data_IF_068094521499
#
_entry.id   IF_068094521499
#
_cell.length_a   1.000
_cell.length_b   1.000
_cell.length_c   1.000
_cell.angle_alpha   90.00
_cell.angle_beta   90.00
_cell.angle_gamma   90.00
#
_symmetry.space_group_name_H-M   'P 1'
#
loop_
_entity.id
_entity.type
_entity.pdbx_description
1 polymer ?
#
# COMPACT_ATOMS: atom_id res chain seq x y z
N UNK A 1 10.09 -4.06 2.93
CA UNK A 1 9.13 -3.70 3.37
C UNK A 1 9.38 -2.68 4.57
N UNK A 2 8.74 -1.63 5.04
CA UNK A 2 9.02 -0.41 6.31
C UNK A 2 8.07 -1.17 7.31
N UNK A 3 7.92 -1.17 8.31
CA UNK A 3 7.35 -1.54 9.66
C UNK A 3 7.35 -0.41 10.69
N UNK A 4 6.43 -0.14 11.57
CA UNK A 4 6.20 0.41 12.64
C UNK A 4 5.80 0.01 13.84
N UNK A 5 6.77 0.79 14.45
CA UNK A 5 6.72 -0.09 16.03
C UNK A 5 6.11 0.81 17.02
N UNK A 6 6.20 2.06 16.62
CA UNK A 6 6.10 3.07 17.97
C UNK A 6 4.06 3.46 17.36
N UNK A 7 3.44 4.39 17.76
CA UNK A 7 2.25 5.27 17.17
C UNK A 7 2.37 5.85 16.16
N UNK A 8 2.58 5.64 14.64
CA UNK A 8 1.88 5.78 13.43
C UNK A 8 0.91 6.59 12.80
N UNK A 9 0.07 6.24 13.84
CA UNK A 9 -1.54 6.27 13.55
C UNK A 9 -2.48 5.15 12.71
N UNK A 10 -3.57 5.55 12.40
CA UNK A 10 -4.09 4.43 11.69
C UNK A 10 -5.24 5.38 11.15
N UNK A 11 -6.75 4.10 11.12
CA UNK A 11 -7.43 4.50 10.08
C UNK A 11 -8.81 3.94 11.10
N UNK A 12 -10.07 4.76 11.13
CA UNK A 12 -11.09 3.96 11.54
C UNK A 12 -11.95 3.52 10.49
N UNK A 13 -12.84 2.44 10.23
CA UNK A 13 -13.14 1.52 9.68
C UNK A 13 -14.41 0.97 10.55
N UNK A 14 -15.41 1.58 9.93
CA UNK A 14 -17.24 1.27 10.40
C UNK A 14 -17.19 1.24 12.38
N UNK A 15 -16.38 2.33 12.33
CA UNK A 15 -16.54 2.51 13.53
C UNK A 15 -15.27 1.87 14.60
N UNK A 16 -14.52 1.03 14.05
CA UNK A 16 -13.55 0.77 14.98
C UNK A 16 -11.96 1.24 14.02
N UNK A 17 -11.08 1.24 15.67
CA UNK A 17 -9.84 1.80 15.14
C UNK A 17 -8.56 0.87 14.83
N UNK A 18 -7.91 0.89 13.34
CA UNK A 18 -7.16 -0.14 13.18
C UNK A 18 -5.55 0.66 13.02
N UNK A 19 -4.23 0.76 13.75
CA UNK A 19 -3.27 0.82 13.98
C UNK A 19 -2.11 0.59 12.51
N UNK A 20 -1.81 1.61 12.24
CA UNK A 20 -0.86 1.23 10.98
C UNK A 20 0.58 0.49 11.32
N UNK A 21 0.74 -0.87 11.48
CA UNK A 21 1.88 -1.57 10.85
C UNK A 21 3.16 -1.37 10.20
N UNK A 22 2.69 -1.40 8.85
CA UNK A 22 3.57 -1.67 7.52
C UNK A 22 3.10 -0.85 6.39
N UNK A 23 4.31 -0.44 5.73
CA UNK A 23 3.92 0.22 4.44
C UNK A 23 4.53 -1.02 3.49
N UNK A 24 4.48 -1.61 2.35
CA UNK A 24 4.73 -2.06 1.59
C UNK A 24 4.45 -1.89 -0.06
N UNK A 25 5.23 -2.34 -1.41
CA UNK A 25 4.67 -2.00 -2.73
C UNK A 25 4.91 -3.26 -3.66
N UNK A 26 3.90 -3.37 -4.77
CA UNK A 26 3.79 -3.86 -5.71
C UNK A 26 4.03 -3.09 -6.74
N UNK A 27 4.92 -3.74 -8.04
CA UNK A 27 4.83 -3.45 -8.84
C UNK A 27 5.10 -4.39 -10.33
N UNK A 28 4.09 -4.28 -11.08
CA UNK A 28 3.19 -3.27 -11.44
C UNK A 28 1.94 -3.48 -10.08
N UNK A 29 1.23 -3.03 -10.68
CA UNK A 29 -0.21 -2.67 -9.14
C UNK A 29 -0.44 -3.88 -9.33
N UNK A 30 -1.50 -4.38 -8.24
CA UNK A 30 -1.83 -5.18 -7.78
C UNK A 30 -3.71 -5.68 -8.40
N UNK A 31 -4.02 -4.42 -7.96
CA UNK A 31 -5.59 -3.84 -8.66
C UNK A 31 -5.37 -3.47 -9.81
N UNK A 32 -6.76 -3.24 -10.77
CA UNK A 32 -7.28 -2.80 -11.90
C UNK A 32 -8.31 -1.72 -11.43
N UNK A 33 -8.14 -0.79 -12.49
CA UNK A 33 -9.45 0.35 -12.42
C UNK A 33 -9.91 -0.01 -14.32
N UNK A 34 -10.87 -0.25 -14.51
CA UNK A 34 -11.76 -0.67 -15.45
C UNK A 34 -10.63 -1.30 -16.13
N UNK A 35 -10.30 -2.58 -16.27
CA UNK A 35 -9.05 -2.99 -16.33
C UNK A 35 -7.62 -2.78 -16.82
N UNK A 36 -7.28 -1.55 -16.33
CA UNK A 36 -5.80 -0.83 -16.25
C UNK A 36 -5.07 -1.37 -15.06
N UNK A 37 -4.02 -1.79 -15.05
CA UNK A 37 -3.10 -1.84 -13.93
C UNK A 37 -1.83 -0.39 -14.47
N UNK A 38 -1.67 -0.38 -13.34
CA UNK A 38 -0.59 1.03 -12.94
C UNK A 38 0.82 0.54 -12.68
N UNK A 39 1.39 1.84 -12.64
CA UNK A 39 3.31 1.25 -12.30
C UNK A 39 3.66 0.35 -11.17
N UNK A 40 2.77 1.10 -10.40
CA UNK A 40 3.02 1.01 -8.88
C UNK A 40 1.92 1.15 -7.86
N UNK A 41 2.19 0.12 -6.77
CA UNK A 41 0.78 0.33 -5.85
C UNK A 41 1.43 0.13 -4.29
N UNK A 42 0.77 1.22 -3.69
CA UNK A 42 1.35 0.55 -2.25
C UNK A 42 0.13 0.43 -1.30
N UNK A 43 0.62 -0.51 -0.49
CA UNK A 43 -0.14 -1.10 0.21
C UNK A 43 0.39 -0.78 1.90
N UNK A 44 -0.83 -0.12 2.26
CA UNK A 44 -0.70 0.29 4.10
C UNK A 44 -1.70 -0.41 4.85
N UNK A 45 -1.02 -1.50 5.74
CA UNK A 45 -1.41 -2.41 6.64
C UNK A 45 -1.80 -2.23 8.17
N UNK A 46 -2.54 -2.43 8.28
CA UNK A 46 -3.27 -2.01 9.63
C UNK A 46 -4.27 -3.03 10.11
N UNK A 47 -3.50 -2.83 11.57
CA UNK A 47 -4.17 -4.07 12.57
C UNK A 47 -5.52 -3.11 13.99
N UNK A 48 -6.40 -4.05 13.85
CA UNK A 48 -7.11 -3.72 15.15
C UNK A 48 -6.46 -4.52 16.36
N UNK A 49 -6.35 -3.35 17.43
CA UNK A 49 -5.67 -3.73 18.56
C UNK A 49 -6.62 -4.43 19.40
N UNK A 50 -8.11 -4.70 18.90
CA UNK A 50 -9.34 -4.79 19.72
C UNK A 50 -10.08 -6.15 19.29
N UNK A 51 -9.64 -6.14 17.99
CA UNK A 51 -10.48 -7.60 17.62
C UNK A 51 -9.06 -8.42 16.60
N UNK A 52 -7.74 -7.69 16.57
CA UNK A 52 -7.14 -8.35 15.57
C UNK A 52 -7.12 -8.26 14.73
N UNK A 53 -8.29 -8.04 13.45
CA UNK A 53 -8.69 -8.14 12.30
C UNK A 53 -8.01 -7.10 11.44
N UNK A 54 -7.87 -7.04 10.17
CA UNK A 54 -7.08 -6.62 9.08
C UNK A 54 -7.51 -5.27 8.46
N UNK A 55 -7.22 -3.95 8.21
CA UNK A 55 -7.57 -3.26 7.19
C UNK A 55 -6.33 -3.22 6.02
N UNK A 56 -6.43 -2.93 4.80
CA UNK A 56 -5.45 -2.65 4.27
C UNK A 56 -5.83 -1.16 3.01
N UNK A 57 -5.10 0.26 3.41
CA UNK A 57 -5.24 1.17 2.77
C UNK A 57 -4.31 1.11 1.54
N UNK A 58 -4.92 1.10 -0.07
CA UNK A 58 -3.92 0.79 -1.27
C UNK A 58 -4.04 2.26 -2.17
N UNK A 59 -2.59 2.77 -3.10
CA UNK A 59 -2.71 3.89 -3.06
C UNK A 59 -2.09 3.33 -4.72
N UNK A 60 -2.34 4.13 -5.79
CA UNK A 60 -2.09 3.93 -7.30
C UNK A 60 -1.45 4.84 -7.45
N UNK A 61 -0.25 4.44 -8.60
CA UNK A 61 0.68 5.36 -8.38
C UNK A 61 1.13 5.17 -10.80
N UNK A 62 1.11 6.03 -11.06
CA UNK A 62 1.77 5.93 -12.50
C UNK A 62 3.04 6.57 -12.81
N UNK A 63 3.38 6.64 -13.71
CA UNK A 63 5.06 6.90 -14.09
C UNK A 63 4.53 8.18 -14.66
N UNK A 64 5.46 9.25 -13.82
CA UNK A 64 5.24 10.90 -14.15
C UNK A 64 6.28 11.49 -14.67
N UNK A 65 6.54 11.98 -15.42
CA UNK A 65 8.21 12.91 -16.28
C UNK A 65 8.48 13.59 -14.71
N UNK A 66 9.76 13.28 -14.11
CA UNK A 66 10.58 14.17 -13.40
C UNK A 66 9.46 14.06 -12.13
N UNK A 67 8.71 13.72 -11.91
CA UNK A 67 7.58 14.10 -10.30
C UNK A 67 7.82 12.74 -9.41
N UNK A 68 8.93 13.21 -8.32
CA UNK A 68 9.14 12.24 -7.07
C UNK A 68 7.71 12.36 -6.22
N UNK A 69 7.72 10.99 -5.85
CA UNK A 69 6.20 11.07 -4.46
C UNK A 69 7.47 11.55 -3.12
N UNK A 70 6.59 12.09 -2.48
CA UNK A 70 7.22 12.80 -1.17
C UNK A 70 7.62 11.84 -0.10
N UNK A 71 7.12 10.69 -0.49
CA UNK A 71 6.61 9.68 0.46
C UNK A 71 7.64 8.37 0.36
N UNK A 72 7.65 7.92 -0.72
CA UNK A 72 8.93 7.21 -1.12
C UNK A 72 10.54 8.17 -1.02
N UNK A 73 10.63 9.60 -1.52
CA UNK A 73 11.63 10.24 -0.57
C UNK A 73 11.48 10.13 1.08
N UNK A 74 11.16 10.19 1.47
CA UNK A 74 11.05 9.93 3.15
C UNK A 74 11.51 8.83 3.41
N UNK A 75 11.36 7.91 2.45
CA UNK A 75 10.95 6.55 2.93
C UNK A 75 12.25 5.45 2.20
N UNK A 76 13.12 6.56 1.21
CA UNK A 76 14.34 5.89 0.09
C UNK A 76 15.08 5.23 1.24
N UNK A 77 15.85 5.90 2.30
CA UNK A 77 17.07 5.09 3.33
C UNK A 77 16.59 3.91 3.87
N UNK A 78 15.20 3.69 4.20
CA UNK A 78 15.00 2.45 5.22
C UNK A 78 14.62 1.65 3.18
N UNK A 79 14.20 1.78 2.45
CA UNK A 79 14.35 0.75 1.55
C UNK A 79 15.19 0.53 0.80
N UNK A 80 16.38 0.87 0.84
CA UNK A 80 17.92 0.71 0.49
C UNK A 80 18.53 0.03 1.50
N UNK A 81 18.17 0.40 2.81
CA UNK A 81 18.47 -1.19 3.55
C UNK A 81 17.98 -2.57 3.91
N UNK A 82 16.68 -2.10 3.35
CA UNK A 82 16.24 -3.45 2.62
C UNK A 82 16.74 -4.17 1.68
N UNK A 83 17.04 -3.44 0.96
CA UNK A 83 17.99 -3.50 -0.73
C UNK A 83 18.99 -4.38 -0.21
N UNK A 84 19.92 -3.57 0.79
CA UNK A 84 21.35 -4.01 1.05
C UNK A 84 21.56 -5.29 1.62
N UNK A 85 20.53 -5.56 2.73
CA UNK A 85 20.38 -6.77 3.78
C UNK A 85 19.57 -7.80 3.41
N UNK A 86 20.43 -8.46 2.19
CA UNK A 86 19.39 -10.09 1.65
C UNK A 86 18.88 -10.67 2.70
N UNK A 87 19.10 -10.61 3.71
CA UNK A 87 18.42 -11.58 4.92
C UNK A 87 17.21 -10.70 6.06
N UNK A 88 17.13 -9.51 5.47
CA UNK A 88 16.27 -8.62 6.41
C UNK A 88 15.55 -8.46 5.09
N UNK A 89 13.78 -8.80 5.76
CA UNK A 89 12.49 -8.53 4.46
C UNK A 89 11.76 -7.49 5.12
N UNK A 90 12.30 -6.63 6.34
CA UNK A 90 11.62 -6.01 6.91
C UNK A 90 12.44 -4.82 7.67
N UNK A 91 12.67 -3.72 7.32
CA UNK A 91 12.75 -1.97 8.26
C UNK A 91 12.06 -1.46 8.73
N UNK A 92 12.41 -1.28 10.61
CA UNK A 92 11.79 -0.14 11.04
C UNK A 92 12.01 1.01 11.23
N UNK A 93 10.58 1.70 10.64
CA UNK A 93 10.81 3.33 10.46
C UNK A 93 10.73 3.89 11.82
N UNK A 94 11.84 4.46 12.12
CA UNK A 94 12.29 5.39 13.11
C UNK A 94 12.63 6.75 13.34
N UNK A 95 12.67 7.27 11.95
CA UNK A 95 11.98 8.78 11.97
C UNK A 95 10.56 9.19 11.41
N UNK A 96 10.60 10.65 10.94
CA UNK A 96 9.37 11.17 11.03
C UNK A 96 9.17 10.84 9.78
N UNK A 97 7.72 10.48 9.21
CA UNK A 97 7.27 9.97 8.34
C UNK A 97 5.53 10.27 8.90
N UNK A 98 5.21 11.11 7.81
CA UNK A 98 3.42 11.37 7.64
C UNK A 98 3.09 10.23 6.89
N UNK A 99 2.17 9.41 7.59
CA UNK A 99 1.67 7.98 6.82
C UNK A 99 0.29 8.64 5.85
N UNK A 100 -0.24 9.80 6.21
CA UNK A 100 -1.84 10.24 5.96
C UNK A 100 -1.33 10.86 4.24
N UNK A 101 0.07 11.45 3.93
CA UNK A 101 0.25 11.84 2.91
C UNK A 101 0.04 11.33 1.57
N UNK A 102 0.69 9.70 1.06
CA UNK A 102 -0.03 9.01 0.83
C UNK A 102 -1.44 8.69 -0.42
N UNK A 103 -2.29 8.95 1.01
CA UNK A 103 -3.71 9.21 0.42
C UNK A 103 -4.09 10.83 0.52
N UNK A 104 -3.51 11.76 0.72
CA UNK A 104 -4.22 12.88 1.42
C UNK A 104 -4.80 13.56 -0.35
N UNK A 105 -5.91 14.19 -0.49
CA UNK A 105 -6.28 14.65 -1.62
C UNK A 105 -7.33 13.26 -2.04
N UNK A 106 -7.40 12.37 -1.38
CA UNK A 106 -8.49 11.36 -2.08
C UNK A 106 -9.49 11.30 -1.61
N UNK A 107 -10.36 11.63 -2.50
CA UNK A 107 -11.90 12.47 -2.74
C UNK A 107 -12.72 11.22 -2.36
N UNK A 108 -12.01 10.15 -3.33
CA UNK A 108 -13.26 8.93 -3.62
C UNK A 108 -12.59 7.86 -3.55
N UNK A 109 -12.70 6.39 -2.57
CA UNK A 109 -11.91 5.76 -2.91
C UNK A 109 -13.45 4.26 -3.01
N UNK A 110 -12.30 2.83 -3.50
CA UNK A 110 -13.13 1.40 -3.44
C UNK A 110 -13.35 0.81 -1.80
N UNK A 111 -14.05 -0.04 -1.43
CA UNK A 111 -14.01 -0.60 -0.20
C UNK A 111 -14.88 -2.00 -0.40
N UNK A 112 -14.13 -3.23 -0.25
CA UNK A 112 -14.50 -4.65 -0.33
C UNK A 112 -14.16 -5.45 0.55
N UNK A 113 -14.17 -6.65 0.82
CA UNK A 113 -13.76 -7.07 1.72
C UNK A 113 -13.07 -8.25 1.43
N UNK A 114 -11.73 -8.86 1.21
CA UNK A 114 -10.90 -9.88 0.14
C UNK A 114 -10.06 -10.39 1.43
N UNK A 115 -8.69 -10.88 0.97
CA UNK A 115 -7.53 -11.49 1.33
C UNK A 115 -6.40 -10.80 1.21
N UNK A 116 -5.34 -11.35 2.11
CA UNK A 116 -3.82 -10.83 1.80
C UNK A 116 -3.50 -10.99 0.20
N UNK A 117 -2.72 -10.57 -0.43
CA UNK A 117 -2.19 -10.63 -2.26
C UNK A 117 -0.82 -11.76 -1.95
N UNK A 118 -0.19 -12.11 -0.42
CA UNK A 118 0.72 -12.89 -0.35
C UNK A 118 0.16 -14.17 0.24
N UNK A 119 0.98 -15.68 -0.11
CA UNK A 119 0.39 -16.77 0.87
C UNK A 119 0.64 -16.02 2.56
N UNK A 120 -0.34 -16.68 3.63
CA UNK A 120 -1.77 -18.04 3.02
C UNK A 120 -2.87 -17.22 2.27
N UNK A 121 -2.66 -15.75 1.95
CA UNK A 121 -4.10 -15.59 1.53
C UNK A 121 -5.18 -15.47 2.58
N UNK A 122 -5.04 -15.02 3.40
CA UNK A 122 -6.14 -15.25 4.28
C UNK A 122 -6.90 -14.18 4.07
N UNK A 123 -8.40 -14.74 4.17
CA UNK A 123 -9.70 -13.95 3.97
C UNK A 123 -9.90 -12.89 5.00
N UNK A 124 -11.03 -11.84 4.90
CA UNK A 124 -11.25 -10.88 5.83
C UNK A 124 -10.78 -9.67 5.77
N UNK A 125 -9.94 -9.32 5.04
CA UNK A 125 -9.55 -8.25 4.62
C UNK A 125 -10.65 -7.05 4.31
N UNK A 126 -9.87 -5.90 4.95
CA UNK A 126 -11.20 -5.00 4.62
C UNK A 126 -9.87 -4.00 3.78
N UNK A 127 -10.51 -4.01 2.60
CA UNK A 127 -9.92 -2.92 1.53
C UNK A 127 -10.57 -1.66 1.03
N UNK A 128 -9.40 -0.93 1.15
CA UNK A 128 -9.80 0.47 0.79
C UNK A 128 -8.67 0.94 -0.31
N UNK A 129 -9.12 1.21 -1.72
CA UNK A 129 -8.51 1.50 -2.48
C UNK A 129 -8.73 2.79 -3.37
N UNK A 130 -7.91 4.18 -2.88
CA UNK A 130 -7.83 5.42 -3.20
C UNK A 130 -8.19 5.74 -4.88
N UNK A 131 -9.04 6.28 -5.27
CA UNK A 131 -9.40 6.05 -6.82
C UNK A 131 -8.77 7.07 -7.65
N UNK A 132 -7.99 7.94 -7.11
CA UNK A 132 -6.69 8.81 -7.72
C UNK A 132 -5.50 8.31 -7.75
N UNK A 133 -5.17 8.70 -9.31
CA UNK A 133 -3.75 7.88 -9.73
C UNK A 133 -2.61 9.03 -9.22
N UNK A 134 -1.79 8.26 -8.41
CA UNK A 134 -0.20 9.69 -7.56
C UNK A 134 0.83 9.16 -9.14
N UNK A 135 1.58 10.55 -9.32
CA UNK A 135 2.57 10.21 -9.95
C UNK A 135 3.97 9.74 -8.72
N UNK A 136 4.33 8.89 -9.52
CA UNK A 136 5.77 8.48 -9.01
C UNK A 136 6.94 8.50 -10.04
N UNK A 137 8.26 8.75 -9.61
CA UNK A 137 9.21 8.87 -10.91
C UNK A 137 9.81 7.11 -11.25
N UNK A 138 10.36 6.86 -12.42
CA UNK A 138 11.01 5.60 -12.77
C UNK A 138 11.86 5.70 -11.78
N UNK A 139 12.86 6.17 -11.74
CA UNK A 139 13.69 5.98 -10.33
C UNK A 139 13.30 5.56 -8.88
N UNK A 140 12.31 5.74 -8.35
CA UNK A 140 11.48 5.68 -7.41
C UNK A 140 11.04 4.13 -7.45
N UNK A 141 10.78 3.63 -8.46
CA UNK A 141 10.09 2.45 -9.01
C UNK A 141 11.20 1.64 -8.91
N UNK A 142 12.05 1.59 -9.97
CA UNK A 142 13.65 0.62 -10.04
C UNK A 142 14.33 0.41 -8.78
N UNK A 143 14.14 1.54 -7.65
CA UNK A 143 14.65 1.54 -6.39
C UNK A 143 13.92 0.50 -5.34
N UNK A 144 12.46 0.52 -5.65
CA UNK A 144 11.88 -0.47 -5.15
C UNK A 144 11.69 -2.05 -5.38
N UNK A 145 11.76 -2.05 -6.82
CA UNK A 145 11.89 -3.41 -7.63
C UNK A 145 13.67 -3.77 -7.34
N UNK A 146 14.67 -2.97 -6.85
CA UNK A 146 15.85 -3.74 -6.27
C UNK A 146 16.03 -4.25 -5.20
N UNK A 147 14.78 -3.77 -4.32
CA UNK A 147 14.41 -4.21 -2.64
C UNK A 147 13.71 -5.46 -3.16
N UNK A 148 12.73 -6.18 -3.88
CA UNK A 148 12.50 -7.40 -4.15
C UNK A 148 13.46 -8.68 -4.17
N UNK A 149 13.42 -9.27 -3.51
CA UNK A 149 14.51 -10.42 -2.63
C UNK A 149 14.62 -11.67 -3.33
N UNK A 150 13.64 -11.86 -4.23
CA UNK A 150 12.98 -13.23 -4.51
C UNK A 150 13.35 -13.32 -6.41
N UNK A 151 14.11 -13.04 -6.88
CA UNK A 151 14.73 -13.39 -8.35
C UNK A 151 12.99 -12.45 -9.04
N UNK A 152 11.94 -12.01 -8.35
CA UNK A 152 10.89 -11.43 -9.23
C UNK A 152 10.82 -10.38 -9.33
N UNK A 153 11.01 -10.25 -11.14
CA UNK A 153 11.06 -8.78 -11.78
C UNK A 153 9.71 -7.94 -11.76
N UNK A 154 8.75 -8.74 -10.86
CA UNK A 154 7.08 -8.37 -10.56
C UNK A 154 6.73 -9.11 -9.37
N UNK A 155 6.66 -8.31 -8.28
CA UNK A 155 5.86 -8.55 -7.46
C UNK A 155 4.40 -8.57 -6.82
N UNK A 156 3.70 -9.13 -8.60
CA UNK A 156 2.12 -8.84 -7.95
C UNK A 156 1.02 -9.52 -8.15
N UNK A 157 0.58 -10.05 -7.64
CA UNK A 157 -0.32 -11.31 -7.69
C UNK A 157 -1.30 -11.01 -8.96
N UNK A 158 -1.56 -11.95 -9.95
CA UNK A 158 -2.95 -11.54 -10.90
C UNK A 158 -4.30 -10.96 -10.72
N UNK A 159 -5.50 -10.50 -11.06
CA UNK A 159 -6.24 -10.36 -10.97
C UNK A 159 -7.06 -11.67 -10.47
N UNK A 160 -7.92 -11.38 -9.47
CA UNK A 160 -8.84 -12.44 -8.88
C UNK A 160 -9.86 -12.75 -9.20
N UNK A 161 -11.07 -13.40 -9.50
CA UNK A 161 -12.20 -13.63 -10.17
C UNK A 161 -13.09 -12.31 -8.87
N UNK A 162 -14.35 -12.17 -9.02
CA UNK A 162 -14.92 -11.04 -8.02
C UNK A 162 -15.76 -11.97 -6.97
N UNK A 163 -16.98 -13.24 -8.02
CA UNK A 163 -17.02 -14.21 -7.51
C UNK A 163 -18.07 -13.66 -6.86
N UNK A 164 -18.81 -12.63 -6.94
CA UNK A 164 -20.20 -12.06 -6.92
C UNK A 164 -20.20 -10.95 -5.55
N UNK A 165 -18.53 -10.52 -4.85
CA UNK A 165 -18.38 -9.63 -3.93
C UNK A 165 -18.93 -8.65 -4.54
N UNK A 166 -19.48 -7.62 -3.45
CA UNK A 166 -19.61 -6.41 -3.95
C UNK A 166 -18.42 -5.46 -3.68
N UNK A 167 -18.23 -4.30 -4.55
CA UNK A 167 -17.17 -3.40 -4.28
C UNK A 167 -18.31 -2.14 -4.25
N UNK A 168 -17.99 -1.47 -3.10
CA UNK A 168 -18.58 0.01 -2.83
C UNK A 168 -17.74 1.12 -3.09
N UNK A 169 -18.39 2.35 -3.50
CA UNK A 169 -17.62 3.24 -4.07
C UNK A 169 -17.82 4.53 -2.66
N UNK A 170 -16.88 5.27 -2.38
CA UNK A 170 -17.38 5.83 -1.36
C UNK A 170 -16.91 7.20 -1.93
N UNK A 171 -17.74 8.51 -1.15
CA UNK A 171 -16.86 9.81 -1.49
C UNK A 171 -16.83 10.71 -0.22
N UNK A 172 -15.75 11.02 0.33
CA UNK A 172 -15.20 11.66 1.70
C UNK A 172 -15.52 13.06 0.96
N UNK A 173 -16.61 13.48 1.57
CA UNK A 173 -16.45 15.30 1.48
C UNK A 173 -15.62 16.12 2.15
N UNK A 174 -14.72 15.39 3.12
CA UNK A 174 -13.70 16.15 3.94
C UNK A 174 -12.41 16.95 3.09
N UNK A 175 -12.74 17.97 2.97
CA UNK A 175 -11.73 18.96 2.41
C UNK A 175 -10.87 19.42 3.50
#
# INVERSE_FOLDING_TARGET
MVRFDGDAGGVVVDGEAYRLRQMHWHSPSEHAIDGRRYDLELHMLHQSDSSGRYAVVAQLFEIGRRRRDATLDMLEPYIERVAKKRKMHEVEVDGEVDPRRPVSGSGVYYRYTGSFTTPPCTEGITWTVARNVRRVSRRQVELLREAVHDDARRNARPLQEANGRAVGVYYSWLA
#
